data_IF_932096845104
#
_entry.id   IF_932096845104
#
_cell.length_a   1.000
_cell.length_b   1.000
_cell.length_c   1.000
_cell.angle_alpha   90.00
_cell.angle_beta   90.00
_cell.angle_gamma   90.00
#
_symmetry.space_group_name_H-M   'P 1'
#
loop_
_entity.id
_entity.type
_entity.pdbx_description
1 polymer ?
#
# COMPACT_ATOMS: atom_id res chain seq x y z
N UNK A 1 -16.66 -18.67 -1.42
CA UNK A 1 -16.98 -18.09 -2.22
C UNK A 1 -16.08 -17.32 -3.60
N UNK A 2 -16.12 -17.55 -4.42
CA UNK A 2 -15.32 -16.22 -5.58
C UNK A 2 -16.12 -14.50 -5.00
N UNK A 3 -14.98 -13.49 -5.00
CA UNK A 3 -15.32 -12.29 -4.77
C UNK A 3 -16.19 -11.87 -5.42
N UNK A 4 -17.34 -11.01 -4.92
CA UNK A 4 -18.13 -9.95 -6.65
C UNK A 4 -17.59 -9.01 -6.58
N UNK A 5 -17.23 -8.47 -7.61
CA UNK A 5 -15.93 -7.30 -7.76
C UNK A 5 -17.42 -5.63 -8.08
N UNK A 6 -16.75 -4.65 -7.70
CA UNK A 6 -15.50 -3.77 -6.46
C UNK A 6 -15.68 -4.50 -5.52
N UNK A 7 -15.08 -4.64 -4.55
CA UNK A 7 -14.90 -5.59 -3.63
C UNK A 7 -14.05 -4.17 -2.61
N UNK A 8 -14.22 -4.09 -0.81
CA UNK A 8 -15.46 -4.66 -0.33
C UNK A 8 -17.26 -3.83 -1.25
N UNK A 9 -18.31 -4.65 -1.34
CA UNK A 9 -19.64 -4.14 -0.95
C UNK A 9 -19.64 -2.76 -0.64
N UNK A 10 -20.36 -1.78 -0.50
CA UNK A 10 -20.86 -0.88 -0.03
C UNK A 10 -20.13 0.50 0.10
N UNK A 11 -19.68 1.59 1.02
CA UNK A 11 -18.83 2.71 0.51
C UNK A 11 -17.77 2.42 1.22
N UNK A 12 -16.64 1.96 0.77
CA UNK A 12 -15.30 1.61 0.88
C UNK A 12 -14.74 2.72 -0.20
N UNK A 13 -13.85 3.76 0.58
CA UNK A 13 -12.87 4.74 -0.21
C UNK A 13 -12.15 3.83 -1.10
N UNK A 14 -11.44 2.34 -0.64
CA UNK A 14 -10.36 2.01 -1.49
C UNK A 14 -11.33 0.32 -1.68
N UNK A 15 -11.19 0.21 -3.46
CA UNK A 15 -11.94 -0.86 -3.65
C UNK A 15 -11.12 -1.81 -4.31
N UNK A 16 -11.26 -3.04 -4.21
CA UNK A 16 -10.49 -4.00 -5.65
C UNK A 16 -11.73 -4.35 -6.69
N UNK A 17 -10.89 -4.54 -7.91
CA UNK A 17 -11.86 -4.61 -9.06
C UNK A 17 -10.55 -5.83 -9.37
N UNK A 18 -11.69 -6.23 -10.44
CA UNK A 18 -11.60 -7.46 -11.17
C UNK A 18 -10.77 -6.86 -12.68
N UNK A 19 -9.91 -8.00 -13.45
CA UNK A 19 -9.48 -7.87 -15.18
C UNK A 19 -11.00 -7.58 -15.81
N UNK A 20 -12.10 -8.03 -15.99
CA UNK A 20 -13.23 -8.23 -16.49
C UNK A 20 -13.71 -7.20 -15.99
N UNK A 21 -14.15 -6.78 -14.52
CA UNK A 21 -14.69 -5.32 -14.03
C UNK A 21 -13.71 -3.83 -14.86
N UNK A 22 -12.66 -3.77 -14.85
CA UNK A 22 -11.60 -2.89 -15.44
C UNK A 22 -11.96 -3.21 -17.46
N UNK A 23 -11.79 -3.77 -18.05
CA UNK A 23 -12.17 -4.12 -19.35
C UNK A 23 -13.83 -3.90 -19.48
N UNK A 24 -14.43 -3.64 -18.50
CA UNK A 24 -15.79 -3.33 -18.97
C UNK A 24 -15.99 -1.39 -19.21
N UNK A 25 -15.18 -1.30 -18.37
CA UNK A 25 -14.75 0.37 -17.84
C UNK A 25 -14.12 0.77 -18.45
N UNK A 26 -13.05 0.29 -19.20
CA UNK A 26 -12.29 1.18 -19.89
C UNK A 26 -12.52 2.40 -20.46
N UNK A 27 -13.58 2.71 -20.94
CA UNK A 27 -14.09 3.68 -22.09
C UNK A 27 -14.85 4.59 -20.92
N UNK A 28 -15.07 4.61 -19.73
CA UNK A 28 -16.17 5.55 -18.77
C UNK A 28 -14.30 7.12 -18.41
N UNK A 29 -15.37 8.01 -19.14
CA UNK A 29 -14.66 8.92 -18.82
C UNK A 29 -14.18 9.43 -17.22
N UNK A 30 -15.05 8.79 -16.77
CA UNK A 30 -14.84 9.13 -14.82
C UNK A 30 -13.83 8.31 -14.39
N UNK A 31 -12.68 7.43 -15.07
CA UNK A 31 -12.03 6.83 -14.77
C UNK A 31 -10.92 6.74 -15.22
N UNK A 32 -10.02 7.50 -14.48
CA UNK A 32 -8.16 7.49 -14.59
C UNK A 32 -7.54 6.21 -14.12
N UNK A 33 -6.87 5.74 -14.93
CA UNK A 33 -6.03 4.64 -14.73
C UNK A 33 -4.72 5.08 -14.51
N UNK A 34 -3.70 4.19 -13.33
CA UNK A 34 -2.35 4.35 -12.98
C UNK A 34 -1.72 3.23 -13.38
N UNK A 35 -0.72 2.79 -13.84
CA UNK A 35 0.02 2.30 -13.87
C UNK A 35 1.18 2.75 -13.04
N UNK A 36 1.86 1.66 -11.97
CA UNK A 36 2.96 2.20 -11.42
C UNK A 36 3.95 0.56 -11.45
N UNK A 37 3.78 -0.11 -12.46
CA UNK A 37 4.96 -0.92 -12.75
C UNK A 37 6.47 -0.18 -12.50
N UNK A 38 7.22 -1.04 -12.07
CA UNK A 38 8.61 -1.09 -10.87
C UNK A 38 9.49 -0.05 -11.81
N UNK A 39 9.11 -0.20 -13.30
CA UNK A 39 10.42 0.74 -14.48
C UNK A 39 9.53 1.00 -15.33
N UNK A 40 9.78 2.14 -15.84
CA UNK A 40 8.91 2.59 -17.30
C UNK A 40 9.26 1.95 -18.43
N UNK A 41 10.71 1.68 -18.49
CA UNK A 41 10.38 0.43 -19.50
C UNK A 41 9.42 -0.53 -19.66
N UNK A 42 9.17 -1.21 -18.26
CA UNK A 42 8.22 -2.19 -18.37
C UNK A 42 6.69 -1.60 -18.93
N UNK A 43 6.53 -0.39 -18.57
CA UNK A 43 5.10 0.51 -19.32
C UNK A 43 5.40 0.89 -20.71
N UNK A 44 6.40 1.48 -21.21
CA UNK A 44 6.15 1.45 -23.00
C UNK A 44 6.70 -0.33 -23.56
N UNK A 45 7.43 -1.13 -22.57
CA UNK A 45 6.72 -2.62 -23.06
C UNK A 45 5.24 -2.68 -23.31
N UNK A 46 4.44 -2.48 -22.86
CA UNK A 46 2.84 -2.87 -22.66
C UNK A 46 2.43 -2.50 -21.27
N UNK A 47 1.31 -2.04 -21.66
CA UNK A 47 0.40 -1.40 -20.53
C UNK A 47 -0.66 -1.12 -20.31
N UNK A 48 -1.64 -1.21 -19.66
CA UNK A 48 -3.27 -1.44 -19.83
C UNK A 48 -3.89 -0.19 -20.46
N UNK A 49 -4.49 -0.36 -21.48
CA UNK A 49 -5.37 0.78 -22.27
C UNK A 49 -5.57 2.21 -21.49
N UNK A 50 -5.28 2.91 -21.73
CA UNK A 50 -5.63 4.29 -21.19
C UNK A 50 -4.94 4.68 -19.86
N UNK A 51 -3.88 3.73 -19.52
CA UNK A 51 -3.32 3.93 -18.65
C UNK A 51 -1.64 5.04 -18.15
N UNK A 52 -1.69 5.73 -17.73
CA UNK A 52 -0.78 6.66 -17.21
C UNK A 52 0.39 6.01 -16.63
N UNK A 53 1.21 6.28 -16.60
CA UNK A 53 2.95 6.00 -15.50
C UNK A 53 3.02 7.03 -14.83
N UNK A 54 2.79 6.22 -13.29
CA UNK A 54 3.68 7.35 -12.36
C UNK A 54 4.63 6.26 -11.67
N UNK A 55 5.93 7.03 -11.40
CA UNK A 55 6.76 6.19 -10.44
C UNK A 55 6.65 6.46 -8.86
N UNK A 56 6.28 5.31 -7.97
CA UNK A 56 6.08 5.73 -6.61
C UNK A 56 7.22 6.43 -5.86
N UNK A 57 8.20 6.18 -6.09
CA UNK A 57 9.09 6.63 -5.57
C UNK A 57 9.51 8.33 -5.22
N UNK A 58 8.59 9.07 -6.15
CA UNK A 58 8.14 10.45 -6.30
C UNK A 58 7.38 10.64 -5.07
N UNK A 59 6.57 9.81 -4.10
CA UNK A 59 6.04 9.92 -3.38
C UNK A 59 6.87 10.01 -1.83
N UNK A 60 8.06 9.87 -1.77
CA UNK A 60 8.67 9.51 -0.40
C UNK A 60 10.16 9.96 -0.86
N UNK A 61 10.77 11.12 0.61
CA UNK A 61 11.95 11.50 -0.30
C UNK A 61 12.74 12.32 1.65
N UNK A 62 13.68 12.52 1.48
CA UNK A 62 14.81 12.68 2.94
C UNK A 62 14.31 13.79 3.36
N UNK A 63 13.54 13.51 4.95
CA UNK A 63 13.06 14.93 5.93
C UNK A 63 14.31 14.25 6.71
N UNK A 64 14.99 15.55 7.09
CA UNK A 64 16.00 15.71 8.59
C UNK A 64 16.84 14.02 8.66
N UNK A 65 17.03 13.57 7.43
CA UNK A 65 17.50 12.26 8.26
C UNK A 65 17.03 11.20 8.10
N UNK A 66 15.71 11.01 7.89
CA UNK A 66 14.87 10.16 7.69
C UNK A 66 14.91 9.91 6.14
N UNK A 67 15.25 9.09 5.46
CA UNK A 67 15.64 8.78 4.50
C UNK A 67 14.57 8.38 3.82
N UNK A 68 13.01 8.12 3.62
CA UNK A 68 11.60 7.24 3.18
C UNK A 68 10.97 8.23 3.64
N UNK A 69 10.53 9.39 3.46
CA UNK A 69 8.97 10.21 4.35
C UNK A 69 8.69 10.13 3.55
N UNK A 70 7.05 10.19 3.41
CA UNK A 70 6.51 10.70 2.57
C UNK A 70 6.52 12.53 2.31
N UNK A 71 5.97 12.91 0.77
CA UNK A 71 6.22 14.21 0.42
C UNK A 71 5.48 15.23 1.10
N UNK A 72 5.50 16.46 1.21
CA UNK A 72 4.76 17.65 1.26
C UNK A 72 3.16 17.46 0.92
N UNK A 73 2.26 18.04 1.61
CA UNK A 73 1.00 18.56 0.66
C UNK A 73 0.94 19.44 -0.70
N UNK A 74 1.98 20.42 -0.09
CA UNK A 74 2.18 20.84 -1.39
C UNK A 74 2.87 20.01 -2.65
N UNK A 75 4.13 19.18 -2.31
CA UNK A 75 4.85 18.74 -3.23
C UNK A 75 3.84 17.51 -3.77
N UNK A 76 2.74 16.96 -3.23
CA UNK A 76 1.96 16.24 -3.52
C UNK A 76 0.78 16.81 -4.66
N UNK A 77 0.65 18.13 -4.08
CA UNK A 77 -0.14 18.77 -5.37
C UNK A 77 0.14 19.32 -6.35
N UNK A 78 1.29 19.75 -6.63
CA UNK A 78 2.23 19.44 -7.54
C UNK A 78 2.15 18.24 -8.37
N UNK A 79 2.28 17.35 -7.78
CA UNK A 79 2.36 15.81 -8.77
C UNK A 79 1.28 15.51 -9.06
N UNK A 80 0.24 15.48 -8.43
CA UNK A 80 -0.81 15.11 -9.04
C UNK A 80 -1.81 16.03 -9.99
N UNK A 81 -0.99 17.12 -9.41
CA UNK A 81 -2.09 17.98 -10.69
C UNK A 81 -2.05 18.11 -11.94
N UNK A 82 -0.10 17.65 -12.05
CA UNK A 82 1.16 17.53 -13.40
C UNK A 82 0.30 15.98 -13.84
N UNK A 83 0.08 14.86 -12.76
CA UNK A 83 -0.45 13.67 -13.57
C UNK A 83 -2.18 14.27 -14.00
N UNK A 84 -2.79 15.08 -13.96
CA UNK A 84 -4.05 15.30 -14.17
C UNK A 84 -5.37 14.54 -13.52
N UNK A 85 -4.73 14.20 -12.35
CA UNK A 85 -5.54 13.68 -11.47
C UNK A 85 -7.19 14.67 -11.02
N UNK A 86 -8.04 14.26 -11.25
CA UNK A 86 -9.26 14.58 -11.01
C UNK A 86 -10.10 14.37 -9.56
N UNK A 87 -10.46 15.41 -8.36
CA UNK A 87 -10.96 15.02 -7.63
C UNK A 87 -12.48 14.03 -7.65
N UNK A 88 -13.13 14.04 -8.67
CA UNK A 88 -14.16 13.73 -8.73
C UNK A 88 -13.95 12.33 -9.58
N UNK A 89 -13.20 12.32 -10.11
CA UNK A 89 -12.81 10.77 -10.94
C UNK A 89 -12.49 9.66 -10.15
N UNK A 90 -12.80 8.45 -10.11
CA UNK A 90 -12.22 6.83 -9.74
C UNK A 90 -10.64 6.90 -10.51
N UNK A 91 -9.86 6.63 -9.47
CA UNK A 91 -8.83 6.66 -9.91
C UNK A 91 -8.10 4.71 -9.43
N UNK A 92 -7.80 4.30 -10.96
CA UNK A 92 -7.34 3.22 -10.99
C UNK A 92 -6.01 2.78 -10.73
N UNK A 93 -5.15 2.20 -9.85
CA UNK A 93 -3.97 2.01 -9.81
C UNK A 93 -4.50 0.34 -9.74
N UNK A 94 -2.71 -0.08 -10.51
CA UNK A 94 -2.07 -1.09 -10.52
C UNK A 94 -0.47 -1.16 -10.43
N UNK A 95 0.26 -2.53 -10.69
CA UNK A 95 1.40 -2.72 -10.45
C UNK A 95 1.48 -3.96 -11.46
N UNK A 96 2.90 -4.52 -11.92
CA UNK A 96 3.27 -5.59 -12.30
C UNK A 96 4.84 -6.29 -11.49
N UNK A 97 5.52 -6.87 -11.84
CA UNK A 97 6.50 -7.52 -11.94
C UNK A 97 7.68 -7.06 -12.29
N UNK A 98 6.96 -6.30 -13.82
CA UNK A 98 7.77 -5.93 -14.81
C UNK A 98 8.69 -6.50 -15.24
N UNK A 99 8.18 -7.16 -16.70
CA UNK A 99 10.17 -8.12 -17.69
C UNK A 99 11.16 -7.68 -17.13
N UNK A 100 11.12 -5.94 -17.00
CA UNK A 100 12.29 -5.50 -17.24
C UNK A 100 13.02 -5.34 -15.66
N UNK A 101 11.99 -5.27 -14.80
CA UNK A 101 12.65 -5.17 -13.05
C UNK A 101 12.84 -6.80 -12.77
N UNK A 102 12.63 -7.66 -13.06
CA UNK A 102 13.54 -9.23 -12.58
C UNK A 102 14.63 -8.79 -12.26
N UNK A 103 15.31 -8.18 -13.07
CA UNK A 103 16.98 -8.07 -12.80
C UNK A 103 17.51 -6.87 -11.78
N UNK A 104 16.49 -6.41 -11.07
CA UNK A 104 16.89 -5.56 -9.89
C UNK A 104 16.13 -6.53 -8.48
N UNK A 105 16.70 -7.20 -7.59
CA UNK A 105 16.25 -6.77 -6.07
C UNK A 105 15.47 -6.66 -5.55
N UNK A 106 14.21 -6.63 -5.05
CA UNK A 106 13.49 -6.05 -4.50
C UNK A 106 12.18 -4.73 -5.23
N UNK A 107 12.39 -4.79 -6.42
CA UNK A 107 11.43 -4.30 -7.26
C UNK A 107 10.42 -5.28 -7.56
N UNK A 108 9.21 -4.57 -8.12
CA UNK A 108 8.06 -5.58 -8.65
C UNK A 108 7.98 -6.30 -7.49
N UNK A 109 7.54 -5.75 -6.08
CA UNK A 109 7.02 -7.43 -5.53
C UNK A 109 5.48 -6.91 -5.04
N UNK A 110 5.08 -6.19 -5.60
CA UNK A 110 3.76 -5.54 -5.83
C UNK A 110 3.40 -4.20 -4.86
N UNK A 111 3.62 -3.70 -4.24
CA UNK A 111 3.91 -3.30 -3.50
C UNK A 111 3.23 -1.97 -3.17
N UNK A 112 3.46 -1.11 -4.52
CA UNK A 112 3.61 -0.12 -5.67
C UNK A 112 2.00 0.52 -5.69
N UNK A 113 1.30 -0.42 -5.98
CA UNK A 113 -0.10 -0.43 -5.92
C UNK A 113 -0.57 0.23 -4.92
N UNK A 114 -0.23 -0.57 -3.17
CA UNK A 114 -1.23 -0.24 -2.33
C UNK A 114 -0.37 1.42 -1.38
N UNK A 115 1.12 1.50 -2.08
CA UNK A 115 2.03 2.89 -1.30
C UNK A 115 1.01 3.71 -2.66
N UNK A 116 0.92 4.06 -3.51
CA UNK A 116 -0.07 4.69 -4.44
C UNK A 116 -1.09 5.23 -3.86
N UNK A 117 -2.15 3.78 -3.65
CA UNK A 117 -3.65 3.92 -3.33
C UNK A 117 -3.59 4.34 -2.07
N UNK A 118 -2.46 4.09 -0.22
CA UNK A 118 -2.51 4.74 0.58
C UNK A 118 -2.09 6.16 0.30
N UNK A 119 -1.39 6.50 -0.13
CA UNK A 119 -0.68 8.23 -0.83
C UNK A 119 -1.96 8.85 -1.15
N UNK A 120 -2.58 8.48 -1.93
CA UNK A 120 -3.88 9.23 -2.58
C UNK A 120 -5.11 9.25 -1.39
N UNK A 121 -5.29 8.64 -0.89
CA UNK A 121 -6.24 8.48 0.03
C UNK A 121 -5.71 9.36 1.73
N UNK A 122 -4.56 9.25 1.81
CA UNK A 122 -3.75 9.88 2.50
C UNK A 122 -3.88 11.85 2.53
N UNK A 123 -3.73 12.08 1.41
CA UNK A 123 -3.75 13.58 0.82
C UNK A 123 -5.24 13.82 -0.25
N UNK A 124 -6.62 13.12 0.31
CA UNK A 124 -7.65 13.46 -0.08
C UNK A 124 -8.20 12.87 -1.26
N UNK A 125 -8.05 11.84 -1.84
CA UNK A 125 -8.76 11.04 -2.96
C UNK A 125 -9.60 9.89 -2.13
N UNK A 126 -10.80 9.80 -2.91
CA UNK A 126 -12.03 9.11 -1.94
C UNK A 126 -12.46 8.39 -3.17
N UNK A 127 -12.17 7.96 -4.60
CA UNK A 127 -12.74 7.20 -5.10
C UNK A 127 -11.61 6.24 -5.54
N UNK A 128 -11.01 5.40 -5.10
CA UNK A 128 -9.60 4.68 -5.17
C UNK A 128 -10.19 3.55 -5.91
N UNK A 129 -9.52 2.79 -6.50
CA UNK A 129 -9.69 1.45 -7.19
C UNK A 129 -8.30 0.98 -7.03
N UNK A 130 -8.14 -0.85 -7.08
CA UNK A 130 -6.64 -1.69 -7.28
C UNK A 130 -7.51 -2.41 -7.93
N UNK A 131 -6.38 -2.62 -8.62
CA UNK A 131 -6.57 -3.92 -9.75
C UNK A 131 -6.36 -5.41 -9.10
N UNK A 132 -6.56 -6.42 -9.22
CA UNK A 132 -6.70 -7.49 -7.67
C UNK A 132 -6.03 -8.45 -9.06
N UNK A 133 -4.96 -8.66 -8.47
CA UNK A 133 -3.93 -9.33 -9.45
C UNK A 133 -2.84 -8.55 -10.35
N UNK A 134 -3.51 -7.21 -10.53
CA UNK A 134 -2.41 -6.33 -10.99
C UNK A 134 -2.47 -6.99 -12.70
N UNK A 135 -1.02 -6.57 -13.53
CA UNK A 135 -1.40 -6.38 -14.39
C UNK A 135 -1.12 -8.23 -15.32
N UNK A 136 -0.42 -9.33 -14.27
CA UNK A 136 -0.43 -10.16 -14.28
C UNK A 136 -1.55 -11.06 -14.49
N UNK A 137 -2.51 -10.30 -13.59
CA UNK A 137 -4.31 -10.65 -13.51
C UNK A 137 -4.80 -10.17 -14.92
N UNK A 138 -4.67 -9.36 -15.04
CA UNK A 138 -5.24 -9.10 -16.52
C UNK A 138 -4.67 -9.50 -18.02
N UNK A 139 -3.26 -10.01 -18.07
CA UNK A 139 -2.31 -10.58 -18.92
C UNK A 139 -3.58 -12.34 -18.27
N UNK A 140 -3.60 -13.02 -17.44
CA UNK A 140 -4.16 -14.24 -17.13
C UNK A 140 -5.35 -14.10 -17.50
N UNK A 141 -6.64 -13.17 -17.35
CA UNK A 141 -7.88 -12.73 -18.09
C UNK A 141 -7.72 -13.14 -19.98
N UNK A 142 -6.56 -12.66 -20.21
CA UNK A 142 -5.97 -12.73 -21.60
C UNK A 142 -6.35 -11.57 -21.98
N UNK A 143 -6.96 -10.58 -21.50
CA UNK A 143 -6.72 -9.07 -22.33
C UNK A 143 -5.64 -8.49 -22.81
N UNK A 144 -5.46 -7.62 -23.59
CA UNK A 144 -4.91 -6.80 -24.52
C UNK A 144 -4.26 -5.77 -23.70
N UNK A 145 -2.54 -6.13 -23.96
CA UNK A 145 -1.82 -4.43 -23.41
C UNK A 145 -1.57 -3.47 -24.83
N UNK A 146 -1.11 -2.35 -24.58
CA UNK A 146 -0.85 -1.48 -25.32
C UNK A 146 0.11 -0.90 -25.54
N UNK A 147 0.50 0.28 -26.25
CA UNK A 147 1.90 1.21 -26.32
C UNK A 147 1.29 2.15 -26.67
N UNK A 148 -0.20 2.35 -26.71
CA UNK A 148 -0.27 4.09 -26.88
C UNK A 148 -0.41 4.57 -25.71
N UNK A 149 0.52 5.75 -25.47
CA UNK A 149 0.59 6.99 -24.80
C UNK A 149 -0.76 7.53 -24.60
N UNK A 150 -1.45 7.84 -23.42
CA UNK A 150 -2.59 8.97 -23.16
C UNK A 150 -2.01 10.01 -22.88
N UNK A 151 -2.30 11.11 -23.77
CA UNK A 151 -2.81 12.51 -22.89
C UNK A 151 -3.11 12.54 -21.70
N UNK A 152 -2.35 13.19 -20.97
CA UNK A 152 -3.08 14.25 -19.43
C UNK A 152 -2.97 15.72 -19.62
N UNK A 153 -3.79 16.64 -18.75
CA UNK A 153 -3.87 17.99 -19.16
C UNK A 153 -3.43 18.30 -17.33
N UNK A 154 -3.02 19.22 -16.87
CA UNK A 154 -2.37 19.30 -15.79
C UNK A 154 -4.13 20.19 -15.44
N UNK A 155 -4.17 19.44 -14.23
CA UNK A 155 -5.23 19.82 -13.53
C UNK A 155 -5.10 20.76 -12.04
N UNK A 156 -5.88 21.06 -11.38
CA UNK A 156 -6.68 21.72 -10.07
C UNK A 156 -6.50 20.64 -9.04
N UNK A 157 -6.25 19.47 -8.80
CA UNK A 157 -6.55 18.74 -7.39
C UNK A 157 -6.09 18.84 -6.57
N UNK A 158 -6.92 19.01 -5.51
CA UNK A 158 -7.30 19.80 -4.42
C UNK A 158 -6.35 18.59 -3.59
N UNK A 159 -5.27 18.79 -2.65
CA UNK A 159 -4.87 18.17 -1.41
C UNK A 159 -5.31 18.45 -0.32
N UNK A 160 -5.75 17.46 0.44
CA UNK A 160 -5.96 17.58 2.15
C UNK A 160 -5.52 16.23 2.48
N UNK A 161 -4.67 16.70 3.66
CA UNK A 161 -4.25 15.56 4.16
C UNK A 161 -5.02 14.92 5.48
N UNK A 162 -4.91 13.69 5.39
CA UNK A 162 -5.82 13.14 6.37
C UNK A 162 -4.84 12.45 7.53
N UNK A 163 -5.04 13.65 8.55
CA UNK A 163 -3.89 13.49 9.65
C UNK A 163 -3.94 11.99 10.42
N UNK A 164 -5.30 11.46 10.50
CA UNK A 164 -6.00 10.36 11.00
C UNK A 164 -5.45 9.10 10.90
N UNK A 165 -4.81 9.16 9.30
CA UNK A 165 -4.31 7.81 9.14
C UNK A 165 -2.95 7.79 9.49
N UNK A 166 -2.41 8.20 9.98
CA UNK A 166 -0.45 8.03 10.47
C UNK A 166 -0.59 8.19 11.74
N UNK A 167 0.51 7.84 12.24
CA UNK A 167 1.41 8.28 13.74
C UNK A 167 2.75 8.87 13.58
N UNK A 168 2.97 10.14 14.23
CA UNK A 168 4.24 10.40 14.23
C UNK A 168 4.87 9.80 15.49
N UNK A 169 6.29 9.87 15.72
CA UNK A 169 7.03 8.98 16.57
C UNK A 169 6.28 9.61 17.84
N UNK A 170 6.03 10.66 18.42
CA UNK A 170 5.88 10.89 19.64
C UNK A 170 4.41 10.58 19.84
N UNK A 171 3.55 10.44 19.26
CA UNK A 171 1.89 10.01 19.10
C UNK A 171 1.95 8.51 19.04
N UNK A 172 3.20 7.84 18.46
CA UNK A 172 3.27 6.09 18.32
C UNK A 172 3.89 5.61 20.07
N UNK A 173 4.84 6.53 21.03
CA UNK A 173 5.54 6.52 22.12
C UNK A 173 4.62 6.40 22.94
N UNK A 174 3.14 7.15 22.84
CA UNK A 174 1.61 7.05 23.79
C UNK A 174 0.95 5.34 23.53
N UNK A 175 0.68 5.25 22.20
CA UNK A 175 -0.32 5.15 21.37
C UNK A 175 0.11 2.97 21.50
N UNK A 176 1.79 2.90 21.34
CA UNK A 176 1.65 1.74 21.07
C UNK A 176 1.82 0.53 22.02
N UNK A 177 1.60 1.30 23.63
CA UNK A 177 1.68 0.10 24.53
C UNK A 177 0.42 0.40 25.22
N UNK A 178 -0.86 0.18 24.56
CA UNK A 178 -2.12 0.97 25.45
C UNK A 178 -2.37 -0.07 24.86
N UNK A 179 -3.76 -1.11 26.49
CA UNK A 179 -4.35 -1.94 26.27
C UNK A 179 -5.52 -2.03 24.75
N UNK A 180 -5.53 -0.86 24.76
CA UNK A 180 -6.58 -0.86 23.56
C UNK A 180 -5.69 -0.80 21.67
N UNK A 181 -4.25 -1.06 22.05
CA UNK A 181 -3.71 -0.64 20.92
C UNK A 181 -3.30 -2.24 20.33
N UNK A 182 -3.35 -2.66 19.71
CA UNK A 182 -2.41 -3.68 18.67
C UNK A 182 -1.78 -3.22 17.48
N UNK A 183 -0.28 -3.71 17.61
CA UNK A 183 0.68 -3.50 16.71
C UNK A 183 1.34 -4.42 15.80
N UNK A 184 1.25 -4.37 14.61
CA UNK A 184 1.76 -5.54 13.64
C UNK A 184 3.06 -5.01 12.75
N UNK A 185 3.99 -5.44 12.51
CA UNK A 185 5.18 -5.64 11.63
C UNK A 185 4.83 -6.75 10.51
N UNK A 186 4.89 -5.91 9.41
CA UNK A 186 4.82 -6.11 8.42
C UNK A 186 6.13 -6.53 7.27
N UNK A 187 7.00 -6.59 7.72
CA UNK A 187 8.01 -6.96 7.64
C UNK A 187 8.47 -8.75 7.37
N UNK A 188 9.42 -8.77 6.61
CA UNK A 188 9.95 -10.32 6.70
C UNK A 188 9.72 -11.11 7.67
N UNK A 189 9.67 -12.14 8.04
CA UNK A 189 9.61 -13.15 9.51
C UNK A 189 10.98 -13.03 9.98
N UNK A 190 11.78 -13.03 9.15
CA UNK A 190 13.37 -13.27 9.42
C UNK A 190 13.83 -11.75 9.98
N UNK A 191 13.24 -10.80 9.06
CA UNK A 191 13.65 -9.35 10.10
C UNK A 191 12.99 -8.83 11.10
N UNK A 192 11.50 -9.64 11.45
CA UNK A 192 11.42 -9.44 12.43
C UNK A 192 11.88 -10.12 13.69
N UNK A 193 12.71 -10.80 13.15
CA UNK A 193 13.22 -11.97 14.24
C UNK A 193 14.91 -11.47 14.25
N UNK A 194 15.33 -10.60 14.46
CA UNK A 194 16.67 -9.87 13.91
C UNK A 194 17.79 -10.22 12.79
N UNK A 195 17.17 -10.62 11.81
CA UNK A 195 18.16 -11.36 10.70
C UNK A 195 17.63 -10.17 9.73
N UNK A 196 18.20 -9.07 9.97
CA UNK A 196 17.67 -7.78 8.72
C UNK A 196 19.43 -6.59 9.04
N UNK A 197 19.30 -5.75 7.88
CA UNK A 197 20.14 -4.39 7.99
C UNK A 197 19.51 -3.68 8.60
N UNK A 198 18.83 -3.18 9.53
CA UNK A 198 18.74 -2.20 10.56
C UNK A 198 19.91 -2.04 11.05
N UNK A 199 19.54 -0.76 11.78
CA UNK A 199 20.72 -0.44 13.28
C UNK A 199 20.75 -1.31 14.86
N UNK A 200 19.46 -1.79 14.61
CA UNK A 200 19.29 -2.60 15.92
C UNK A 200 18.54 -3.47 15.66
N UNK A 201 18.74 -5.00 15.44
CA UNK A 201 17.91 -6.09 15.14
C UNK A 201 16.62 -6.36 16.02
N UNK A 202 15.83 -7.28 15.11
CA UNK A 202 14.52 -7.61 16.11
C UNK A 202 13.07 -6.44 15.42
N UNK A 203 12.50 -6.41 15.98
CA UNK A 203 11.15 -5.50 16.31
C UNK A 203 10.76 -4.96 17.42
N UNK A 204 9.68 -3.74 17.42
CA UNK A 204 9.27 -2.94 18.62
C UNK A 204 8.56 -3.37 19.19
N UNK A 205 8.95 -3.76 21.26
CA UNK A 205 8.16 -4.70 21.56
C UNK A 205 6.87 -4.23 21.95
N UNK A 206 5.72 -5.80 21.54
CA UNK A 206 4.68 -5.72 21.89
C UNK A 206 3.92 -5.96 20.56
N UNK A 207 4.60 -5.85 19.03
CA UNK A 207 4.49 -5.94 17.67
C UNK A 207 4.06 -7.43 17.60
N UNK A 208 2.67 -7.33 17.19
CA UNK A 208 2.77 -8.74 16.34
C UNK A 208 3.80 -9.58 14.54
N UNK A 209 4.44 -10.20 14.30
CA UNK A 209 4.88 -10.50 13.22
C UNK A 209 3.40 -10.60 11.98
N UNK A 210 2.88 -10.13 11.12
CA UNK A 210 2.39 -10.18 10.28
C UNK A 210 2.68 -10.11 8.73
N UNK A 211 3.99 -10.36 8.37
CA UNK A 211 4.50 -10.30 6.95
C UNK A 211 2.87 -9.74 6.00
N UNK A 212 3.31 -8.78 5.04
CA UNK A 212 2.57 -8.14 4.26
C UNK A 212 2.42 -9.45 3.32
N UNK A 213 3.42 -10.02 2.55
CA UNK A 213 2.55 -10.90 1.54
C UNK A 213 2.08 -12.28 2.25
N UNK A 214 1.82 -12.50 3.22
CA UNK A 214 0.82 -13.49 3.96
C UNK A 214 -0.58 -13.30 3.82
N UNK A 215 -0.65 -11.88 3.55
CA UNK A 215 -1.96 -11.44 2.78
C UNK A 215 -2.31 -11.65 1.66
N UNK A 216 -1.62 -11.85 0.19
CA UNK A 216 -1.37 -11.90 -0.77
C UNK A 216 -1.26 -12.99 -1.24
N UNK A 217 -2.09 -13.83 -2.34
CA UNK A 217 -1.59 -14.91 -3.14
C UNK A 217 -0.35 -15.54 -2.84
N UNK A 218 -0.41 -16.83 -3.10
CA UNK A 218 1.21 -17.14 -3.06
C UNK A 218 1.75 -17.33 -4.13
N UNK A 219 0.74 -17.43 -5.62
CA UNK A 219 1.84 -17.21 -7.03
C UNK A 219 1.59 -15.78 -7.41
N UNK A 220 0.69 -14.73 -7.04
CA UNK A 220 0.66 -13.27 -7.36
C UNK A 220 0.40 -12.51 -5.75
N UNK A 221 1.31 -11.76 -5.98
CA UNK A 221 1.69 -10.72 -4.80
C UNK A 221 0.73 -9.58 -4.87
N UNK A 222 0.17 -9.81 -6.30
CA UNK A 222 -0.73 -8.46 -6.52
C UNK A 222 -2.40 -8.96 -6.20
N UNK A 223 -2.55 -9.68 -6.23
CA UNK A 223 -3.87 -10.50 -5.72
C UNK A 223 -4.19 -10.93 -4.02
N UNK A 224 -4.98 -10.50 -3.59
CA UNK A 224 -5.83 -11.03 -2.55
C UNK A 224 -6.36 -12.49 -2.62
N UNK A 225 -5.62 -13.10 -1.41
CA UNK A 225 -5.97 -14.26 -1.05
C UNK A 225 -7.56 -14.69 -0.66
N UNK A 226 -7.74 -15.91 -1.01
CA UNK A 226 -9.41 -15.93 -0.43
C UNK A 226 -9.68 -15.81 0.92
N UNK A 227 -11.08 -15.44 0.90
CA UNK A 227 -11.39 -14.51 2.34
C UNK A 227 -11.17 -15.55 3.40
N UNK A 228 -11.77 -16.70 2.86
CA UNK A 228 -11.60 -17.85 3.73
C UNK A 228 -10.27 -17.86 4.51
N UNK A 229 -9.24 -17.32 4.21
CA UNK A 229 -7.55 -17.62 4.61
C UNK A 229 -7.51 -16.76 5.22
N UNK A 230 -8.16 -15.81 5.54
CA UNK A 230 -7.99 -14.63 7.01
C UNK A 230 -8.63 -15.06 7.96
N UNK A 231 -9.32 -15.78 8.32
CA UNK A 231 -9.52 -16.49 9.50
C UNK A 231 -8.30 -16.97 9.54
N UNK A 232 -7.78 -18.29 9.36
CA UNK A 232 -6.35 -18.79 9.93
C UNK A 232 -5.21 -17.62 10.70
N UNK A 233 -5.67 -16.50 9.39
CA UNK A 233 -3.53 -15.65 9.71
C UNK A 233 -4.25 -15.12 10.59
N UNK A 234 -5.76 -13.99 10.90
CA UNK A 234 -5.88 -13.35 11.32
C UNK A 234 -6.26 -13.73 13.13
N UNK A 235 -7.31 -15.24 13.42
CA UNK A 235 -7.66 -16.07 14.04
C UNK A 235 -6.65 -15.81 15.53
N UNK A 236 -5.43 -15.55 15.48
CA UNK A 236 -4.19 -15.93 16.05
C UNK A 236 -3.76 -14.42 17.04
N UNK A 237 -4.80 -13.68 16.46
CA UNK A 237 -3.93 -12.10 17.10
C UNK A 237 -5.34 -11.48 17.88
N UNK A 238 -5.25 -11.23 18.98
CA UNK A 238 -6.66 -10.71 19.99
C UNK A 238 -7.24 -8.87 19.19
N UNK A 239 -7.33 -9.17 17.60
CA UNK A 239 -7.78 -8.54 17.13
C UNK A 239 -9.47 -8.26 17.29
N UNK A 240 -9.92 -6.99 17.80
CA UNK A 240 -11.38 -6.92 17.88
C UNK A 240 -11.71 -5.65 17.62
N UNK A 241 -12.85 -4.88 16.89
CA UNK A 241 -13.23 -3.85 16.14
C UNK A 241 -13.40 -2.40 17.48
N UNK A 242 -13.00 -2.75 18.56
CA UNK A 242 -12.84 -1.96 18.98
C UNK A 242 -11.67 -0.91 19.54
N UNK A 243 -10.67 -2.21 19.44
CA UNK A 243 -8.61 -1.60 19.03
C UNK A 243 -8.16 -1.10 17.83
N UNK A 244 -7.50 0.01 18.24
CA UNK A 244 -6.72 0.66 16.97
C UNK A 244 -5.73 -0.29 16.92
N UNK A 245 -5.63 -0.12 15.76
CA UNK A 245 -4.63 -1.64 15.06
C UNK A 245 -3.72 0.04 14.23
N UNK A 246 -2.21 -0.15 14.68
CA UNK A 246 -1.33 0.23 14.23
C UNK A 246 -0.16 -0.51 13.52
N UNK A 247 0.23 0.09 12.36
CA UNK A 247 0.54 -0.75 11.26
C UNK A 247 2.40 -0.20 11.11
N UNK A 248 2.97 -1.40 11.56
CA UNK A 248 4.16 -0.10 10.56
C UNK A 248 5.47 -1.60 9.98
N UNK A 249 6.64 -1.27 9.14
CA UNK A 249 7.35 -2.29 8.52
C UNK A 249 8.49 -1.24 8.95
N UNK A 250 9.64 -1.55 8.11
CA UNK A 250 11.32 -0.76 7.88
C UNK A 250 10.53 0.61 7.41
N UNK A 251 10.45 1.05 6.28
CA UNK A 251 10.24 2.26 6.06
C UNK A 251 8.91 3.06 5.67
N UNK A 252 7.59 2.21 6.18
CA UNK A 252 6.24 3.02 5.43
C UNK A 252 6.02 2.24 4.78
N UNK A 253 5.93 1.23 3.73
CA UNK A 253 6.35 0.80 2.57
C UNK A 253 5.13 -0.27 2.92
N UNK A 254 5.76 -1.70 3.47
CA UNK A 254 5.43 -2.32 2.95
C UNK A 254 3.42 -2.42 3.74
N UNK A 255 3.67 -1.59 5.22
CA UNK A 255 2.99 -1.36 6.08
C UNK A 255 1.47 -0.74 5.44
N UNK A 256 1.72 0.38 4.17
CA UNK A 256 0.74 0.45 3.52
C UNK A 256 -0.68 -0.80 2.79
N UNK A 257 -0.22 -1.85 2.73
CA UNK A 257 -0.72 -3.09 2.21
C UNK A 257 -1.45 -3.44 3.84
N UNK A 258 -1.01 -3.61 4.89
CA UNK A 258 -1.57 -4.18 6.02
C UNK A 258 -2.63 -3.09 6.30
N UNK A 259 -2.19 -1.70 6.41
CA UNK A 259 -3.29 -0.15 6.54
C UNK A 259 -4.52 -0.35 5.38
N UNK A 260 -4.43 -0.63 4.03
CA UNK A 260 -5.10 -0.64 3.32
C UNK A 260 -6.24 -1.92 3.33
N UNK A 261 -5.70 -3.41 3.89
CA UNK A 261 -6.11 -4.13 4.22
C UNK A 261 -7.44 -4.28 5.32
N UNK A 262 -6.72 -3.49 7.01
CA UNK A 262 -7.31 -3.83 7.52
C UNK A 262 -8.67 -2.07 7.37
N UNK A 263 -8.24 -0.94 7.02
CA UNK A 263 -8.86 -0.18 7.13
C UNK A 263 -10.60 0.27 5.86
N UNK A 264 -9.90 -0.50 4.88
CA UNK A 264 -10.54 -0.82 3.74
C UNK A 264 -11.21 -2.06 3.46
N UNK A 265 -10.19 -3.50 3.60
CA UNK A 265 -10.77 -4.81 2.73
C UNK A 265 -11.66 -5.19 3.94
N UNK A 266 -11.56 -4.48 5.20
CA UNK A 266 -11.73 -5.48 6.48
C UNK A 266 -12.77 -4.30 6.78
N UNK A 267 -12.74 -3.56 6.89
CA UNK A 267 -13.49 -2.30 7.28
C UNK A 267 -13.24 -1.75 8.86
N UNK A 268 -12.22 -2.21 9.15
CA UNK A 268 -11.56 -1.97 10.78
C UNK A 268 -11.59 -0.22 11.23
N UNK A 269 -12.39 0.07 11.70
CA UNK A 269 -12.54 1.47 12.06
C UNK A 269 -11.35 2.59 12.24
N UNK A 270 -10.52 2.03 13.14
CA UNK A 270 -9.25 2.67 14.25
C UNK A 270 -7.62 2.08 13.25
N UNK A 271 -7.31 2.23 12.07
CA UNK A 271 -6.20 1.76 11.96
C UNK A 271 -5.14 2.99 11.50
N UNK A 272 -3.78 2.84 11.44
CA UNK A 272 -3.16 4.22 11.45
C UNK A 272 -1.79 3.33 10.92
N UNK A 273 -0.95 3.84 10.41
CA UNK A 273 0.41 4.03 9.78
C UNK A 273 1.14 4.55 10.86
N UNK A 274 2.40 3.79 11.66
CA UNK A 274 3.71 4.55 11.73
C UNK A 274 5.03 4.83 10.74
N UNK A 275 4.68 5.62 9.87
CA UNK A 275 5.32 6.10 8.86
C UNK A 275 6.39 5.84 9.30
N UNK A 276 6.92 6.34 10.29
CA UNK A 276 8.69 6.45 9.88
C UNK A 276 9.15 4.97 10.77
N UNK A 277 8.42 4.05 10.79
CA UNK A 277 8.60 2.58 10.89
C UNK A 277 9.81 2.06 11.87
N UNK A 278 10.24 1.04 11.38
CA UNK A 278 11.62 0.15 12.16
C UNK A 278 13.03 1.39 12.08
N UNK A 279 12.91 1.97 11.08
CA UNK A 279 13.87 2.77 10.76
C UNK A 279 14.24 4.08 11.30
N UNK A 280 13.04 4.43 12.01
CA UNK A 280 12.69 5.68 12.54
C UNK A 280 12.93 5.27 14.11
N UNK A 281 12.45 4.11 14.09
CA UNK A 281 12.45 3.53 15.80
C UNK A 281 14.02 3.12 16.59
N UNK A 282 14.23 2.46 15.39
CA UNK A 282 15.24 2.18 15.21
C UNK A 282 17.31 2.88 15.61
N UNK A 283 16.75 4.09 14.94
CA UNK A 283 17.96 5.21 15.02
C UNK A 283 17.63 5.84 16.30
N UNK A 284 17.12 5.61 17.02
CA UNK A 284 16.93 6.02 18.78
C UNK A 284 17.52 5.53 19.58
N UNK A 285 18.48 5.89 20.56
CA UNK A 285 19.98 4.73 21.14
C UNK A 285 18.94 4.27 22.42
N UNK A 286 17.99 4.88 22.63
CA UNK A 286 16.92 4.58 23.95
C UNK A 286 16.44 3.71 23.63
N UNK A 287 15.41 3.22 22.28
CA UNK A 287 14.10 2.58 21.93
C UNK A 287 14.72 0.79 22.20
N UNK A 288 14.03 0.08 22.80
CA UNK A 288 14.01 -1.01 22.73
C UNK A 288 13.99 -1.86 21.56
N UNK A 289 14.50 -3.03 21.23
CA UNK A 289 13.66 -4.13 20.44
C UNK A 289 13.95 -5.54 21.25
N UNK A 290 13.22 -6.02 20.18
CA UNK A 290 13.27 -7.84 20.76
C UNK A 290 13.77 -8.43 19.95
N UNK A 291 14.03 -9.53 19.99
CA UNK A 291 14.98 -10.72 18.89
C UNK A 291 13.78 -11.86 18.99
N UNK A 292 13.68 -12.94 18.06
CA UNK A 292 12.80 -13.87 18.21
C UNK A 292 11.63 -13.87 17.79
N UNK A 293 10.33 -14.82 17.30
CA UNK A 293 9.26 -15.16 16.99
C UNK A 293 8.18 -14.40 18.49
N UNK A 294 8.80 -14.35 19.60
CA UNK A 294 7.65 -13.79 20.58
C UNK A 294 7.69 -12.18 20.63
N UNK A 295 6.04 -11.09 20.76
CA UNK A 295 6.39 -9.98 20.46
C UNK A 295 7.44 -9.54 21.80
N UNK A 296 7.39 -9.94 22.88
CA UNK A 296 8.04 -9.29 24.50
C UNK A 296 9.41 -10.10 24.42
#
# INVERSE_FOLDING_TARGET
>A
MSRTYPYPPGESLVKWVSPDWLDQHLKDDDLMILDIQPNVHDYIMGHIPGAIYMNEGLLRVNRGGQPAVFISPQTAQCLFSRLGLQPDRKVLVYTGAGPYSKCAAGLGDGLEQTMVAYALARFGHERILLLDGGIEGWLGARKKLTKVFPRTEVSDFPVILRREYFVEYEDFLDLKDREDTILFDARPTPSYEGQAMWIKPGHIPGAHSLPWRSLMDDKNSRLMRADSDYQAILGRFPLQSDKTVIVYCGTGREATNEFIFFKWYLGHPKVKIYEGSFTEWSSYPDNPTVTGPSPR
#
